data_IF_947076819084
#
_entry.id   IF_947076819084
#
_cell.length_a   1.000
_cell.length_b   1.000
_cell.length_c   1.000
_cell.angle_alpha   90.00
_cell.angle_beta   90.00
_cell.angle_gamma   90.00
#
_symmetry.space_group_name_H-M   'P 1'
#
loop_
_entity.id
_entity.type
_entity.pdbx_description
1 polymer ?
#
# COMPACT_ATOMS: atom_id res chain seq x y z
N UNK A 1 11.55 7.18 22.82
CA UNK A 1 12.64 7.73 21.67
C UNK A 1 12.43 6.50 20.66
N UNK A 2 12.06 5.66 21.03
CA UNK A 2 12.20 4.33 19.67
C UNK A 2 11.79 4.71 18.15
N UNK A 3 10.70 5.36 18.32
CA UNK A 3 10.00 5.32 17.32
C UNK A 3 10.72 6.89 16.52
N UNK A 4 11.26 8.34 16.99
CA UNK A 4 11.84 9.00 16.49
C UNK A 4 13.22 8.75 16.04
N UNK A 5 13.99 7.61 17.13
CA UNK A 5 15.28 7.21 16.51
C UNK A 5 15.12 5.92 15.12
N UNK A 6 14.02 5.57 14.74
CA UNK A 6 13.38 5.08 13.61
C UNK A 6 13.16 5.60 13.00
N UNK A 7 12.42 6.75 12.59
CA UNK A 7 12.46 7.98 11.40
C UNK A 7 13.54 8.55 10.98
N UNK A 8 14.33 8.96 12.52
CA UNK A 8 15.66 9.13 12.14
C UNK A 8 16.56 8.97 10.98
N UNK A 9 16.43 7.64 11.38
CA UNK A 9 16.70 6.36 10.38
C UNK A 9 16.84 6.54 8.97
N UNK A 10 15.48 7.23 8.23
CA UNK A 10 14.56 7.38 7.31
C UNK A 10 15.22 8.48 6.52
N UNK A 11 15.74 9.48 6.70
CA UNK A 11 16.17 10.40 6.62
C UNK A 11 17.29 9.95 5.23
N UNK A 12 17.91 10.40 4.22
CA UNK A 12 19.00 10.27 3.25
C UNK A 12 19.46 10.85 3.45
N UNK A 13 20.77 10.25 3.51
CA UNK A 13 22.20 10.43 4.00
C UNK A 13 22.72 11.69 3.56
N UNK A 14 22.18 12.59 2.28
CA UNK A 14 22.65 13.98 1.47
C UNK A 14 21.77 15.16 2.66
N UNK A 15 21.03 14.53 3.65
CA UNK A 15 19.90 15.52 4.53
C UNK A 15 20.12 15.32 5.82
N UNK A 16 20.83 14.33 5.94
CA UNK A 16 21.20 13.70 7.61
C UNK A 16 21.99 14.74 8.65
N UNK A 17 22.84 15.27 7.77
CA UNK A 17 23.39 16.56 8.59
C UNK A 17 22.37 17.82 8.96
N UNK A 18 21.60 18.22 8.18
CA UNK A 18 20.40 19.10 8.51
C UNK A 18 19.66 18.31 9.45
N UNK A 19 19.24 17.32 9.12
CA UNK A 19 17.71 17.27 10.26
C UNK A 19 18.72 17.31 11.34
N UNK A 20 19.94 16.50 11.69
CA UNK A 20 20.70 16.49 12.69
C UNK A 20 20.78 17.95 13.51
N UNK A 21 21.28 18.96 12.87
CA UNK A 21 21.45 20.66 13.36
C UNK A 21 20.31 20.69 13.53
N UNK A 22 19.02 20.79 13.02
CA UNK A 22 17.44 21.40 13.42
C UNK A 22 16.66 20.69 14.31
N UNK A 23 17.27 19.29 14.61
CA UNK A 23 16.17 18.23 15.58
C UNK A 23 17.04 18.04 16.92
N UNK A 24 18.65 17.84 16.61
CA UNK A 24 19.36 17.29 17.58
C UNK A 24 19.22 15.87 17.41
N UNK A 25 18.22 15.10 16.99
CA UNK A 25 18.23 13.99 16.69
C UNK A 25 18.69 12.68 16.05
N UNK A 26 19.29 11.97 16.34
CA UNK A 26 20.21 10.93 15.88
C UNK A 26 19.50 9.76 15.71
N UNK A 27 19.50 8.58 14.73
CA UNK A 27 18.86 7.22 14.61
C UNK A 27 19.01 6.06 14.00
N UNK A 28 18.55 5.06 14.05
CA UNK A 28 18.68 4.10 12.79
C UNK A 28 16.89 3.44 13.39
N UNK A 29 17.09 3.03 12.18
CA UNK A 29 16.16 1.66 12.30
C UNK A 29 15.66 0.54 12.71
N UNK A 30 16.90 -0.04 12.84
CA UNK A 30 17.39 -1.30 13.80
C UNK A 30 17.02 -1.00 15.35
N UNK A 31 17.56 -0.02 15.64
CA UNK A 31 17.85 1.06 17.03
C UNK A 31 16.17 1.52 17.51
N UNK A 32 15.72 2.15 17.07
CA UNK A 32 14.42 2.60 17.19
C UNK A 32 13.58 1.22 17.20
N UNK A 33 13.25 0.09 16.39
CA UNK A 33 13.02 -1.42 16.56
C UNK A 33 13.03 -1.43 17.91
N UNK A 34 14.28 -2.09 18.27
CA UNK A 34 14.81 -2.67 19.54
C UNK A 34 14.20 -1.94 20.72
N UNK A 35 14.39 -0.65 20.33
CA UNK A 35 14.01 0.26 21.92
C UNK A 35 12.71 -0.21 21.85
N UNK A 36 11.28 0.33 20.38
CA UNK A 36 10.26 -0.07 21.27
C UNK A 36 9.45 -1.87 21.76
N UNK A 37 10.65 -2.46 20.73
CA UNK A 37 10.24 -4.37 21.17
C UNK A 37 11.02 -4.27 22.58
N UNK A 38 11.71 -3.71 22.83
CA UNK A 38 12.35 -3.65 24.72
C UNK A 38 11.47 -3.19 25.82
N UNK A 39 10.75 -1.63 25.20
CA UNK A 39 9.37 -1.98 26.03
C UNK A 39 8.00 -2.79 26.22
N UNK A 40 7.94 -3.08 24.82
CA UNK A 40 6.66 -3.64 24.91
C UNK A 40 7.00 -5.22 25.52
N UNK A 41 8.59 -5.62 25.80
CA UNK A 41 8.68 -6.82 26.77
C UNK A 41 8.50 -6.27 28.02
N UNK A 42 8.88 -5.47 28.37
CA UNK A 42 9.00 -5.06 30.08
C UNK A 42 7.26 -5.03 30.76
N UNK A 43 6.62 -4.72 29.67
CA UNK A 43 5.19 -4.66 30.03
C UNK A 43 4.47 -6.33 30.67
N UNK A 44 5.31 -7.19 30.41
CA UNK A 44 5.00 -8.52 30.81
C UNK A 44 5.34 -8.62 32.36
N UNK A 45 6.11 -7.63 32.86
CA UNK A 45 6.69 -7.39 33.95
C UNK A 45 5.62 -6.59 34.82
N UNK A 46 5.93 -5.39 34.77
CA UNK A 46 4.85 -4.16 34.99
C UNK A 46 4.33 -3.00 33.78
N UNK A 47 2.73 -3.35 34.38
CA UNK A 47 1.76 -2.21 33.80
C UNK A 47 2.47 -1.06 32.93
N UNK A 48 2.58 -1.17 31.31
CA UNK A 48 2.34 0.21 31.36
C UNK A 48 1.46 1.04 30.50
N UNK A 49 1.31 2.29 30.52
CA UNK A 49 -0.07 2.83 30.74
C UNK A 49 0.30 2.67 28.81
N UNK A 50 1.40 2.80 27.79
CA UNK A 50 1.14 3.08 26.66
C UNK A 50 1.21 2.23 25.73
N UNK A 51 0.76 0.97 26.15
CA UNK A 51 1.41 -0.56 25.59
C UNK A 51 0.68 -0.62 24.35
N UNK A 52 -0.63 -0.17 24.07
CA UNK A 52 -1.35 -0.40 22.82
C UNK A 52 -0.45 1.20 21.52
N UNK A 53 -0.21 2.12 22.16
CA UNK A 53 0.65 2.90 21.27
C UNK A 53 1.44 2.51 20.99
N UNK A 54 2.36 1.88 21.92
CA UNK A 54 3.93 1.26 21.39
C UNK A 54 3.70 0.43 20.87
N UNK A 55 2.93 -0.86 20.87
CA UNK A 55 2.64 -1.79 20.15
C UNK A 55 2.09 -1.33 18.36
N UNK A 56 1.12 -0.20 18.41
CA UNK A 56 1.18 0.53 17.16
C UNK A 56 2.10 0.73 16.07
N UNK A 57 2.94 1.68 17.34
CA UNK A 57 4.41 2.16 16.76
C UNK A 57 5.17 0.83 16.53
N UNK A 58 5.38 0.24 16.85
CA UNK A 58 5.94 -1.08 16.71
C UNK A 58 5.63 -1.34 15.19
N UNK A 59 4.39 -2.26 15.36
CA UNK A 59 3.98 -3.12 14.27
C UNK A 59 3.86 -1.67 12.90
N UNK A 60 4.28 -0.66 13.01
CA UNK A 60 4.36 0.30 11.45
C UNK A 60 5.48 0.38 11.90
N UNK A 61 6.54 0.36 12.46
CA UNK A 61 8.31 0.31 12.05
C UNK A 61 8.66 -0.94 11.53
N UNK A 62 7.71 -2.45 11.85
CA UNK A 62 8.06 -3.79 11.27
C UNK A 62 7.52 -3.56 10.02
N UNK A 63 6.18 -3.12 9.62
CA UNK A 63 5.22 -3.05 8.41
C UNK A 63 6.25 -1.90 7.22
N UNK A 64 6.43 -0.35 7.68
CA UNK A 64 7.14 0.37 6.69
C UNK A 64 8.55 0.50 6.64
N UNK A 65 8.95 0.92 7.85
CA UNK A 65 10.91 0.43 8.00
C UNK A 65 11.31 -0.42 7.83
N UNK A 66 10.85 -1.62 8.36
CA UNK A 66 11.95 -3.05 7.99
C UNK A 66 11.45 -3.93 7.39
N UNK A 67 10.16 -3.64 6.86
CA UNK A 67 9.82 -4.86 5.65
C UNK A 67 9.56 -6.27 6.45
N UNK A 68 9.19 -6.43 7.60
CA UNK A 68 8.61 -7.61 8.24
C UNK A 68 7.35 -7.74 8.88
N UNK A 69 6.31 -7.79 7.34
CA UNK A 69 4.60 -7.92 7.64
C UNK A 69 4.74 -9.59 8.45
N UNK A 70 5.27 -10.40 8.37
CA UNK A 70 4.89 -11.73 8.90
C UNK A 70 4.96 -11.08 10.68
N UNK A 71 6.10 -10.92 10.79
CA UNK A 71 6.59 -10.77 12.72
C UNK A 71 5.31 -9.37 12.93
N UNK A 72 5.39 -8.39 12.24
CA UNK A 72 3.98 -7.88 12.22
C UNK A 72 2.40 -8.48 12.72
N UNK A 73 2.28 -8.91 12.03
CA UNK A 73 1.07 -10.20 11.80
C UNK A 73 0.94 -10.71 13.19
N UNK A 74 2.17 -11.35 13.42
CA UNK A 74 2.25 -12.26 14.59
C UNK A 74 2.23 -11.03 15.88
N UNK A 75 3.05 -10.46 15.78
CA UNK A 75 2.81 -9.54 17.15
C UNK A 75 1.52 -9.40 17.25
N UNK A 76 0.84 -8.33 16.69
CA UNK A 76 -0.21 -7.37 17.39
C UNK A 76 -1.63 -9.14 17.28
N UNK A 77 -1.52 -10.01 16.36
CA UNK A 77 -2.53 -11.09 16.61
C UNK A 77 -2.20 -11.86 17.73
N UNK A 78 -0.92 -11.53 18.59
CA UNK A 78 -1.46 -12.35 19.86
C UNK A 78 -0.96 -10.95 21.27
N UNK A 79 -1.48 -9.81 20.96
CA UNK A 79 -1.18 -8.95 21.35
C UNK A 79 -2.47 -8.87 22.81
N UNK A 80 -3.48 -9.78 22.89
CA UNK A 80 -4.79 -9.79 23.35
C UNK A 80 -5.37 -8.60 23.16
N UNK A 81 -5.51 -7.80 22.10
CA UNK A 81 -6.71 -6.57 21.80
C UNK A 81 -8.28 -7.41 21.63
N UNK A 82 -8.67 -6.79 21.74
CA UNK A 82 -10.47 -6.91 21.68
C UNK A 82 -11.08 -6.14 20.64
N UNK A 83 -11.29 -6.44 19.67
CA UNK A 83 -11.47 -5.39 18.36
C UNK A 83 -13.24 -5.24 18.55
N UNK A 84 -14.01 -6.45 18.51
CA UNK A 84 -15.72 -6.70 19.10
C UNK A 84 -15.82 -5.12 20.07
N UNK A 85 -14.95 -4.90 20.85
CA UNK A 85 -15.27 -4.05 21.74
C UNK A 85 -14.93 -2.55 22.10
N UNK A 86 -13.77 -2.36 21.55
CA UNK A 86 -13.09 -1.20 20.90
C UNK A 86 -12.40 -1.05 19.62
N UNK A 87 -12.98 0.03 19.21
CA UNK A 87 -12.92 0.72 17.56
C UNK A 87 -11.13 1.01 17.56
N UNK A 88 -10.64 1.09 18.43
CA UNK A 88 -8.78 1.42 17.85
C UNK A 88 -8.41 -0.23 18.06
N UNK A 89 -8.84 -1.00 18.58
CA UNK A 89 -8.59 -2.61 18.11
C UNK A 89 -9.12 -2.85 17.17
N UNK A 90 -9.98 -2.54 16.91
CA UNK A 90 -10.70 -3.05 15.55
C UNK A 90 -9.44 -2.31 14.39
N UNK A 91 -9.33 -0.88 14.17
CA UNK A 91 -8.38 -0.58 13.34
C UNK A 91 -6.78 -1.11 13.63
N UNK A 92 -6.41 -1.21 14.64
CA UNK A 92 -5.13 -1.54 14.53
C UNK A 92 -4.48 -2.80 13.96
N UNK A 93 -5.51 -3.94 14.58
CA UNK A 93 -5.47 -5.13 13.74
C UNK A 93 -5.79 -6.14 12.08
N UNK A 94 -7.12 -4.84 11.94
CA UNK A 94 -7.02 -4.50 10.49
C UNK A 94 -6.27 -4.06 9.75
N UNK A 95 -5.50 -2.89 10.17
CA UNK A 95 -4.64 -2.23 9.32
C UNK A 95 -3.06 -2.71 9.01
N UNK A 96 -3.03 -3.99 10.39
CA UNK A 96 -1.76 -4.80 10.13
C UNK A 96 -2.20 -5.78 8.93
N UNK A 97 -3.42 -6.35 9.51
CA UNK A 97 -3.91 -7.36 7.99
C UNK A 97 -3.69 -6.90 6.67
N UNK A 98 -4.43 -5.31 6.56
CA UNK A 98 -4.71 -5.34 5.06
C UNK A 98 -3.22 -4.66 4.65
N UNK A 99 -2.05 -4.32 5.38
CA UNK A 99 -0.82 -4.07 5.13
C UNK A 99 0.05 -4.96 4.46
N UNK A 100 -0.25 -6.29 5.09
CA UNK A 100 0.46 -7.60 5.20
C UNK A 100 -0.27 -8.60 4.03
N UNK A 101 -1.26 -8.28 3.35
CA UNK A 101 -1.94 -9.13 2.35
C UNK A 101 -2.35 -10.25 2.91
N UNK A 102 -3.31 -9.76 4.17
CA UNK A 102 -4.11 -10.83 4.76
C UNK A 102 -5.41 -10.12 4.85
N UNK A 103 -6.25 -10.20 3.37
CA UNK A 103 -7.55 -9.23 3.66
C UNK A 103 -9.00 -10.04 3.96
N UNK A 104 -8.74 -11.59 4.09
CA UNK A 104 -9.67 -12.05 4.76
C UNK A 104 -9.36 -12.07 6.02
N UNK A 105 -8.54 -11.59 7.33
CA UNK A 105 -8.35 -11.33 8.62
C UNK A 105 -9.10 -10.25 8.59
N UNK A 106 -8.37 -9.05 7.74
CA UNK A 106 -9.34 -7.78 7.73
C UNK A 106 -10.47 -7.91 7.95
N UNK A 107 -11.21 -8.45 7.09
CA UNK A 107 -12.45 -8.58 6.91
C UNK A 107 -13.49 -9.39 8.03
N UNK A 108 -12.54 -10.57 8.75
CA UNK A 108 -13.14 -11.18 9.56
C UNK A 108 -13.37 -9.46 10.93
N UNK A 109 -12.24 -9.24 11.04
CA UNK A 109 -12.28 -7.63 12.53
C UNK A 109 -13.22 -7.40 11.92
N UNK A 110 -13.35 -6.53 10.72
CA UNK A 110 -13.87 -5.60 10.39
C UNK A 110 -15.40 -5.69 10.34
N UNK A 111 -16.06 -6.98 9.72
CA UNK A 111 -17.43 -7.23 10.29
C UNK A 111 -17.77 -7.45 11.63
N UNK A 112 -16.92 -7.36 12.73
CA UNK A 112 -17.08 -7.34 13.58
C UNK A 112 -17.04 -6.28 14.77
N UNK A 113 -16.57 -4.89 14.05
CA UNK A 113 -16.33 -4.00 14.38
C UNK A 113 -17.88 -3.11 15.36
N UNK A 114 -16.91 -2.67 16.31
CA UNK A 114 -18.40 -2.48 17.65
C UNK A 114 -19.49 -1.65 17.14
N UNK A 115 -20.40 -2.25 17.38
CA UNK A 115 -22.22 -1.34 16.95
C UNK A 115 -22.51 -0.01 17.93
N UNK A 116 -21.77 -0.04 19.23
CA UNK A 116 -22.53 0.24 20.45
C UNK A 116 -22.55 2.11 20.00
N UNK A 117 -23.95 2.55 19.76
CA UNK A 117 -23.85 4.09 19.51
C UNK A 117 -23.28 5.45 20.71
N UNK A 118 -22.89 4.52 21.67
CA UNK A 118 -22.76 5.13 22.92
C UNK A 118 -20.75 5.36 22.97
N UNK A 119 -20.34 4.81 21.60
CA UNK A 119 -18.98 4.70 21.29
C UNK A 119 -18.59 6.11 20.61
N UNK A 120 -17.55 7.02 20.08
CA UNK A 120 -17.31 7.59 19.37
C UNK A 120 -17.40 7.18 18.44
N UNK A 121 -17.94 8.12 16.77
CA UNK A 121 -17.70 7.71 15.71
C UNK A 121 -16.27 6.90 14.84
N UNK A 122 -16.17 6.43 14.82
CA UNK A 122 -14.63 5.92 13.75
C UNK A 122 -14.96 5.51 12.32
N UNK A 123 -15.04 6.98 11.52
CA UNK A 123 -15.25 6.54 10.21
C UNK A 123 -14.36 5.68 9.40
N UNK A 124 -13.31 6.38 9.66
CA UNK A 124 -12.34 5.53 9.18
C UNK A 124 -12.32 3.95 8.87
N UNK A 125 -12.73 3.11 9.62
CA UNK A 125 -13.52 1.83 9.85
C UNK A 125 -14.56 1.41 8.79
N UNK A 126 -15.43 2.08 8.16
CA UNK A 126 -15.75 2.29 7.28
C UNK A 126 -14.88 2.28 5.54
N UNK A 127 -14.26 3.29 5.71
CA UNK A 127 -13.71 3.26 5.13
C UNK A 127 -12.43 2.18 4.88
N UNK A 128 -12.11 1.70 5.71
CA UNK A 128 -10.83 0.19 5.22
C UNK A 128 -12.18 -1.27 4.92
N UNK A 129 -13.15 -0.95 5.77
CA UNK A 129 -14.06 -2.32 5.90
C UNK A 129 -14.14 -2.14 4.00
N UNK A 130 -14.99 -1.11 3.45
CA UNK A 130 -15.17 -0.78 2.00
C UNK A 130 -14.30 -1.66 0.94
N UNK A 131 -13.19 -0.93 1.70
CA UNK A 131 -11.67 -1.28 0.72
C UNK A 131 -11.13 -2.36 1.09
N UNK A 132 -11.50 -3.05 1.86
CA UNK A 132 -11.21 -4.64 1.87
C UNK A 132 -12.37 -5.65 0.93
N UNK A 133 -13.72 -4.95 1.40
CA UNK A 133 -14.60 -5.96 0.43
C UNK A 133 -13.84 -5.44 -1.29
N UNK A 134 -13.56 -4.29 -1.69
CA UNK A 134 -13.87 -3.90 -2.66
C UNK A 134 -12.30 -4.95 -3.18
N UNK A 135 -11.34 -4.88 -2.36
CA UNK A 135 -10.30 -5.73 -3.10
C UNK A 135 -10.22 -7.37 -3.24
N UNK A 136 -11.31 -7.84 -2.96
CA UNK A 136 -12.35 -9.38 -3.09
C UNK A 136 -13.29 -9.16 -3.71
N UNK A 137 -13.11 -8.09 -4.77
CA UNK A 137 -14.34 -7.82 -5.82
C UNK A 137 -16.04 -7.56 -5.14
N UNK A 138 -15.80 -7.56 -3.94
CA UNK A 138 -17.08 -7.43 -3.62
C UNK A 138 -18.05 -5.96 -3.29
N UNK A 139 -19.02 -5.62 -4.32
CA UNK A 139 -19.08 -4.03 -4.30
C UNK A 139 -20.26 -3.46 -3.41
N UNK A 140 -20.49 -4.38 -2.49
CA UNK A 140 -21.12 -3.97 -1.07
C UNK A 140 -19.82 -3.04 -0.36
N UNK A 141 -18.53 -2.73 -1.25
CA UNK A 141 -17.74 -2.09 -0.32
C UNK A 141 -18.41 -0.30 -0.37
N UNK A 142 -19.83 -0.45 -1.85
CA UNK A 142 -20.02 1.21 -1.86
C UNK A 142 -20.79 1.64 -0.56
N UNK A 143 -21.56 1.02 0.15
CA UNK A 143 -22.30 1.43 1.16
C UNK A 143 -21.23 1.33 2.15
N UNK A 144 -19.85 1.15 2.49
CA UNK A 144 -19.48 1.72 3.82
C UNK A 144 -18.29 2.80 2.82
N UNK A 145 -18.53 2.87 1.68
CA UNK A 145 -17.62 4.49 1.20
C UNK A 145 -18.18 5.20 1.57
N UNK A 146 -19.74 5.44 1.07
CA UNK A 146 -20.94 6.12 1.49
C UNK A 146 -21.48 6.48 2.78
N UNK A 147 -20.92 5.74 3.80
CA UNK A 147 -20.90 6.13 5.23
C UNK A 147 -20.15 7.11 5.88
N UNK A 148 -18.66 6.55 5.34
CA UNK A 148 -17.69 7.26 5.55
C UNK A 148 -17.17 8.40 5.04
N UNK A 149 -18.13 8.96 3.91
CA UNK A 149 -18.51 10.21 3.31
C UNK A 149 -19.31 11.09 3.90
N UNK A 150 -20.33 10.46 4.40
CA UNK A 150 -21.70 11.06 5.66
C UNK A 150 -21.00 11.05 6.64
N UNK A 151 -19.90 10.40 7.47
CA UNK A 151 -19.70 10.70 8.53
C UNK A 151 -18.39 11.39 9.09
N UNK A 152 -17.80 11.37 7.98
CA UNK A 152 -15.96 11.86 8.32
C UNK A 152 -15.77 12.99 7.74
N UNK A 153 -15.62 14.05 9.40
CA UNK A 153 -15.38 15.34 9.15
C UNK A 153 -14.21 15.79 8.30
N UNK A 154 -13.09 15.09 8.47
CA UNK A 154 -11.85 15.45 7.97
C UNK A 154 -12.13 15.35 6.18
N UNK A 155 -10.46 16.28 5.71
CA UNK A 155 -10.29 16.28 4.45
C UNK A 155 -9.54 15.72 3.81
N UNK A 156 -8.96 15.36 4.08
CA UNK A 156 -7.98 14.21 3.39
C UNK A 156 -8.98 12.60 3.56
N UNK A 157 -8.44 11.87 2.11
CA UNK A 157 -9.09 10.74 2.14
C UNK A 157 -10.42 10.68 1.35
N UNK A 158 -11.02 11.75 1.00
CA UNK A 158 -12.09 12.06 0.60
C UNK A 158 -12.41 12.13 -1.03
N UNK A 159 -11.14 12.59 -1.76
CA UNK A 159 -11.13 11.91 -3.26
C UNK A 159 -10.39 10.47 -3.70
N UNK A 160 -9.89 9.86 -2.63
CA UNK A 160 -9.69 8.79 -2.63
C UNK A 160 -11.31 7.86 -2.65
N UNK A 161 -12.23 7.95 -1.46
CA UNK A 161 -13.12 7.42 -1.29
C UNK A 161 -14.01 7.56 -2.66
N UNK A 162 -14.49 8.80 -2.87
CA UNK A 162 -14.89 9.03 -4.61
C UNK A 162 -14.54 8.38 -5.22
N UNK A 163 -13.21 7.94 -5.73
CA UNK A 163 -12.50 6.95 -6.60
C UNK A 163 -12.80 5.42 -6.40
N UNK A 164 -12.95 4.96 -5.01
CA UNK A 164 -13.34 3.68 -5.00
C UNK A 164 -14.78 4.13 -5.38
N UNK A 165 -15.51 4.72 -5.08
CA UNK A 165 -17.16 4.68 -5.35
C UNK A 165 -17.40 4.51 -7.18
N UNK A 166 -16.46 5.78 -7.76
CA UNK A 166 -16.53 5.42 -8.87
C UNK A 166 -15.62 3.77 -9.60
N UNK A 167 -15.03 3.32 -9.24
CA UNK A 167 -14.48 1.77 -9.52
C UNK A 167 -15.37 0.85 -9.18
N UNK A 168 -16.42 1.25 -7.91
CA UNK A 168 -17.37 0.10 -7.49
C UNK A 168 -18.52 0.20 -8.84
N UNK A 169 -18.51 1.40 -9.32
CA UNK A 169 -19.48 1.68 -10.90
C UNK A 169 -18.89 1.06 -11.57
N UNK A 170 -17.72 1.58 -12.20
CA UNK A 170 -17.24 0.69 -13.21
C UNK A 170 -17.55 -0.57 -13.43
N UNK A 171 -17.17 -1.32 -11.92
CA UNK A 171 -17.16 -2.70 -12.21
C UNK A 171 -18.48 -3.43 -12.26
N UNK A 172 -19.76 -2.40 -11.94
CA UNK A 172 -21.25 -2.48 -12.09
C UNK A 172 -21.72 -2.63 -13.65
N UNK A 173 -20.72 -1.88 -14.66
CA UNK A 173 -21.11 -1.54 -15.71
C UNK A 173 -21.42 0.13 -15.68
N UNK A 174 -21.93 0.60 -14.78
CA UNK A 174 -22.20 2.11 -14.57
C UNK A 174 -21.07 3.47 -15.10
N UNK A 175 -21.20 3.54 -16.04
CA UNK A 175 -20.40 4.27 -16.65
C UNK A 175 -20.45 5.25 -16.43
N UNK A 176 -21.87 6.01 -16.55
CA UNK A 176 -22.23 7.29 -15.84
C UNK A 176 -22.14 7.37 -14.80
N UNK A 177 -22.15 6.35 -13.29
CA UNK A 177 -21.67 6.55 -12.57
C UNK A 177 -20.33 6.84 -11.66
N UNK A 178 -19.04 5.59 -12.79
CA UNK A 178 -18.08 6.19 -12.17
C UNK A 178 -17.11 7.98 -13.08
N UNK A 179 -18.29 8.34 -13.64
CA UNK A 179 -17.79 9.86 -14.47
C UNK A 179 -18.41 10.42 -13.11
N UNK A 180 -19.57 10.26 -12.58
CA UNK A 180 -20.18 10.99 -11.41
C UNK A 180 -19.61 11.20 -10.22
N UNK A 181 -18.80 9.84 -9.61
CA UNK A 181 -18.38 10.29 -8.52
C UNK A 181 -16.79 10.70 -8.96
N UNK A 182 -16.18 10.45 -10.10
CA UNK A 182 -15.02 11.07 -10.49
C UNK A 182 -15.32 12.81 -10.49
N UNK A 183 -16.36 13.12 -10.68
CA UNK A 183 -16.69 14.58 -10.69
C UNK A 183 -16.57 15.01 -9.11
N UNK A 184 -16.87 14.32 -8.33
CA UNK A 184 -17.11 14.67 -6.91
C UNK A 184 -15.64 14.60 -6.42
N UNK A 185 -14.92 13.83 -6.96
CA UNK A 185 -13.44 13.91 -6.74
C UNK A 185 -12.50 15.08 -7.19
N UNK A 186 -13.15 15.84 -8.33
CA UNK A 186 -12.56 17.00 -8.34
C UNK A 186 -12.36 18.34 -7.61
N UNK A 187 -14.00 17.74 -7.19
CA UNK A 187 -14.68 19.43 -6.65
C UNK A 187 -14.71 19.14 -4.66
N UNK A 188 -14.62 17.81 -4.20
CA UNK A 188 -14.62 17.74 -2.99
C UNK A 188 -13.15 17.41 -2.07
N UNK A 189 -12.77 17.65 -1.29
CA UNK A 189 -11.76 16.94 -0.35
C UNK A 189 -10.21 17.54 -0.86
N UNK A 190 -8.82 17.67 -0.50
CA UNK A 190 -7.91 17.85 -0.79
C UNK A 190 -7.29 16.96 -1.18
N UNK A 191 -5.94 17.26 -2.01
CA UNK A 191 -5.14 16.55 -2.63
C UNK A 191 -3.62 16.94 -1.61
N UNK A 192 -3.67 16.23 -0.49
CA UNK A 192 -2.56 16.56 -0.02
C UNK A 192 -1.95 15.54 0.42
N UNK A 193 -2.59 13.98 0.59
CA UNK A 193 -2.35 12.72 0.61
C UNK A 193 -1.60 11.90 -0.91
N UNK A 194 -0.68 11.11 -0.77
CA UNK A 194 -0.56 10.29 -2.54
C UNK A 194 -1.69 9.53 -2.75
N UNK A 195 -2.59 9.12 -2.23
CA UNK A 195 -3.42 8.37 -2.68
C UNK A 195 -4.59 9.66 -2.73
N UNK A 196 -4.88 10.79 -2.63
CA UNK A 196 -6.06 11.61 -2.95
C UNK A 196 -5.30 12.52 -4.53
N UNK A 197 -4.34 12.58 -4.35
CA UNK A 197 -3.67 12.66 -5.72
C UNK A 197 -3.39 11.98 -6.62
N UNK A 198 -3.78 10.81 -6.29
CA UNK A 198 -3.99 10.02 -7.40
C UNK A 198 -5.07 9.80 -8.03
N UNK A 199 -6.28 9.74 -7.02
CA UNK A 199 -7.79 10.07 -7.52
C UNK A 199 -7.86 11.03 -7.60
N UNK A 200 -7.04 12.34 -7.60
CA UNK A 200 -7.30 13.90 -8.69
C UNK A 200 -7.08 13.42 -9.96
N UNK A 201 -5.49 12.86 -10.04
CA UNK A 201 -5.35 12.70 -11.73
C UNK A 201 -6.18 11.81 -12.19
N UNK A 202 -7.02 10.16 -12.01
CA UNK A 202 -7.54 9.45 -12.49
C UNK A 202 -8.87 10.75 -12.83
N UNK A 203 -9.58 11.62 -11.77
CA UNK A 203 -11.05 12.21 -12.03
C UNK A 203 -10.75 13.40 -12.99
N UNK A 204 -9.48 13.66 -13.51
CA UNK A 204 -9.08 14.37 -14.59
C UNK A 204 -9.11 13.96 -15.69
N UNK A 205 -9.11 12.60 -15.97
CA UNK A 205 -9.27 12.29 -17.75
C UNK A 205 -10.56 11.55 -17.47
N UNK A 206 -11.52 11.28 -16.79
CA UNK A 206 -12.74 10.95 -16.38
C UNK A 206 -12.93 8.90 -16.96
N UNK A 207 -11.62 8.50 -17.40
CA UNK A 207 -11.92 7.21 -18.15
C UNK A 207 -11.21 6.07 -17.49
N UNK A 208 -11.91 5.34 -17.42
CA UNK A 208 -11.70 4.22 -16.57
C UNK A 208 -10.02 3.09 -17.48
N UNK A 209 -9.31 3.07 -16.51
CA UNK A 209 -8.54 1.95 -17.27
C UNK A 209 -9.17 0.28 -17.30
N UNK A 210 -8.93 -0.52 -18.25
CA UNK A 210 -9.49 -1.70 -18.50
C UNK A 210 -9.39 -2.23 -17.55
N UNK A 211 -11.14 -2.70 -17.69
CA UNK A 211 -11.31 -3.12 -16.53
C UNK A 211 -10.57 -4.63 -15.83
N UNK A 212 -10.13 -5.20 -16.43
CA UNK A 212 -9.32 -6.72 -15.91
C UNK A 212 -7.95 -6.13 -15.02
N UNK A 213 -7.40 -4.96 -15.83
CA UNK A 213 -5.83 -4.68 -14.94
C UNK A 213 -6.71 -4.09 -13.81
N UNK A 214 -7.85 -3.53 -13.40
CA UNK A 214 -8.63 -2.89 -12.11
C UNK A 214 -8.69 -3.77 -11.38
N UNK A 215 -9.52 -4.81 -11.86
CA UNK A 215 -9.77 -5.81 -11.10
C UNK A 215 -8.30 -6.62 -10.42
N UNK A 216 -7.41 -6.86 -11.49
CA UNK A 216 -6.04 -7.58 -11.00
C UNK A 216 -5.32 -6.82 -9.96
N UNK A 217 -5.38 -5.24 -9.96
CA UNK A 217 -5.13 -4.49 -8.68
C UNK A 217 -5.48 -5.01 -7.56
N UNK A 218 -7.10 -4.70 -7.90
CA UNK A 218 -7.63 -5.38 -6.26
C UNK A 218 -7.44 -6.24 -6.03
N UNK A 219 -7.18 -7.33 -6.64
CA UNK A 219 -7.08 -8.48 -6.27
C UNK A 219 -5.71 -8.69 -5.35
N UNK A 220 -4.89 -8.29 -6.45
CA UNK A 220 -3.23 -8.54 -5.16
C UNK A 220 -3.58 -7.29 -4.56
N UNK A 221 -4.09 -6.22 -4.66
CA UNK A 221 -3.69 -5.31 -2.91
C UNK A 221 -4.97 -5.80 -2.24
N UNK A 222 -5.74 -7.48 -2.37
CA UNK A 222 -5.91 -8.45 -1.47
C UNK A 222 -4.87 -8.94 -0.70
N UNK A 223 -4.32 -8.98 -1.60
CA UNK A 223 -3.50 -10.72 -1.64
C UNK A 223 -4.00 -11.91 -2.19
N UNK A 224 -4.78 -12.05 -2.83
CA UNK A 224 -5.33 -12.93 -3.58
C UNK A 224 -4.35 -12.79 -5.05
N UNK A 225 -3.63 -13.36 -4.97
CA UNK A 225 -2.32 -13.36 -6.18
C UNK A 225 -2.78 -14.40 -7.18
N UNK A 226 -3.71 -15.80 -6.81
CA UNK A 226 -3.39 -16.41 -8.18
C UNK A 226 -4.35 -16.00 -8.38
N UNK A 227 -5.80 -15.62 -7.89
CA UNK A 227 -7.21 -15.12 -8.79
C UNK A 227 -6.80 -14.35 -9.98
N UNK A 228 -5.76 -13.23 -9.42
CA UNK A 228 -5.02 -12.37 -9.94
C UNK A 228 -4.62 -12.74 -11.17
N UNK A 229 -3.83 -13.34 -10.90
CA UNK A 229 -2.81 -14.14 -12.25
C UNK A 229 -3.81 -15.07 -13.30
N UNK A 230 -5.47 -15.96 -12.40
CA UNK A 230 -5.82 -16.48 -13.52
C UNK A 230 -6.74 -15.55 -14.11
N UNK A 231 -7.27 -14.11 -13.73
CA UNK A 231 -8.22 -13.41 -14.69
C UNK A 231 -7.26 -12.84 -15.68
N UNK A 232 -5.76 -12.67 -15.46
CA UNK A 232 -5.02 -11.90 -16.31
C UNK A 232 -4.45 -12.93 -17.25
N UNK A 233 -3.97 -14.36 -16.94
CA UNK A 233 -4.23 -15.15 -17.77
C UNK A 233 -4.97 -15.45 -18.94
N UNK A 234 -6.18 -15.21 -18.56
CA UNK A 234 -7.97 -15.54 -19.12
C UNK A 234 -7.56 -14.22 -20.33
N UNK A 235 -7.38 -13.03 -20.16
CA UNK A 235 -7.31 -12.20 -20.93
C UNK A 235 -6.81 -12.43 -21.92
N UNK A 236 -5.12 -12.08 -21.39
CA UNK A 236 -4.30 -11.92 -22.47
C UNK A 236 -3.85 -10.84 -22.47
N UNK A 237 -2.39 -11.10 -23.16
CA UNK A 237 -2.10 -9.62 -23.34
C UNK A 237 -2.56 -9.00 -24.53
N UNK A 238 -3.03 -9.69 -25.45
CA UNK A 238 -3.98 -9.35 -26.93
C UNK A 238 -4.56 -8.60 -27.41
N UNK A 239 -5.42 -8.31 -26.20
CA UNK A 239 -6.51 -7.51 -25.91
C UNK A 239 -5.83 -6.48 -25.69
N UNK A 240 -4.84 -5.85 -25.16
CA UNK A 240 -4.06 -4.39 -25.04
C UNK A 240 -3.68 -3.86 -25.97
N UNK A 241 -4.16 -2.89 -26.89
CA UNK A 241 -4.06 -2.25 -27.84
C UNK A 241 -2.75 -0.70 -27.25
N UNK A 242 -2.97 -0.25 -26.22
CA UNK A 242 -2.32 0.85 -25.76
C UNK A 242 -0.99 0.90 -25.22
N UNK A 243 0.19 1.25 -25.88
CA UNK A 243 1.46 1.25 -24.94
C UNK A 243 0.77 1.17 -23.97
N UNK A 244 0.61 1.92 -22.93
CA UNK A 244 0.03 2.34 -21.33
C UNK A 244 0.27 0.81 -20.73
N UNK A 245 -1.43 0.63 -21.81
CA UNK A 245 -2.27 -1.10 -20.89
C UNK A 245 -1.04 -2.40 -20.84
N UNK A 246 -0.20 -2.47 -22.84
CA UNK A 246 0.84 -3.41 -22.43
C UNK A 246 1.52 -3.07 -21.23
N UNK A 247 2.10 -2.12 -20.92
CA UNK A 247 3.18 -2.09 -19.66
C UNK A 247 2.75 -1.97 -18.70
N UNK A 248 1.35 -1.66 -17.82
CA UNK A 248 0.58 -2.22 -17.03
C UNK A 248 0.28 -3.73 -16.91
N UNK A 249 0.34 -4.28 -18.10
CA UNK A 249 -0.25 -5.76 -17.81
C UNK A 249 1.02 -6.30 -17.39
N UNK A 250 2.32 -6.24 -17.89
CA UNK A 250 3.29 -7.11 -17.83
C UNK A 250 4.02 -7.16 -16.49
N UNK A 251 3.94 -5.38 -16.11
CA UNK A 251 4.13 -5.02 -14.42
C UNK A 251 3.36 -5.68 -13.62
N UNK A 252 2.35 -5.60 -14.01
CA UNK A 252 0.83 -6.30 -12.87
C UNK A 252 0.90 -7.88 -12.65
N UNK A 253 1.72 -8.40 -13.93
CA UNK A 253 1.80 -9.80 -13.99
C UNK A 253 3.21 -10.34 -13.34
N UNK A 254 4.00 -9.48 -13.52
CA UNK A 254 5.27 -9.52 -12.51
C UNK A 254 5.70 -9.25 -10.93
N UNK A 255 4.24 -7.89 -10.97
CA UNK A 255 3.70 -7.98 -9.45
C UNK A 255 3.19 -9.09 -8.26
N UNK A 256 1.89 -9.85 -8.97
CA UNK A 256 1.37 -10.80 -9.32
C UNK A 256 2.36 -12.47 -9.03
N UNK A 257 3.14 -12.96 -9.98
CA UNK A 257 3.92 -13.69 -10.27
C UNK A 257 4.74 -13.35 -8.62
N UNK A 258 5.68 -12.32 -8.54
CA UNK A 258 6.55 -11.88 -7.28
C UNK A 258 5.79 -12.21 -6.18
N UNK A 259 4.59 -11.53 -6.02
CA UNK A 259 3.67 -12.08 -4.97
C UNK A 259 3.23 -13.65 -4.21
N UNK A 260 3.35 -14.49 -5.68
CA UNK A 260 3.65 -15.84 -5.46
C UNK A 260 5.14 -16.13 -5.50
N UNK A 261 6.31 -15.69 -5.43
CA UNK A 261 7.24 -16.12 -5.25
C UNK A 261 7.30 -17.06 -6.19
N UNK A 262 6.94 -16.55 -7.48
CA UNK A 262 7.58 -17.41 -8.52
C UNK A 262 8.54 -16.63 -9.58
N UNK A 263 9.82 -16.32 -8.82
CA UNK A 263 10.60 -15.22 -9.31
C UNK A 263 11.26 -15.50 -10.26
N UNK A 264 11.32 -16.41 -11.25
CA UNK A 264 11.53 -16.49 -12.55
C UNK A 264 10.70 -15.88 -13.81
N UNK A 265 9.71 -16.32 -13.58
CA UNK A 265 8.33 -15.89 -14.38
C UNK A 265 8.17 -13.92 -14.20
N UNK A 266 8.07 -13.80 -12.84
CA UNK A 266 8.24 -12.21 -11.95
C UNK A 266 9.06 -11.71 -12.85
N UNK A 267 10.27 -11.99 -12.99
CA UNK A 267 11.29 -11.41 -13.69
C UNK A 267 11.29 -11.42 -15.36
N UNK A 268 10.75 -12.34 -15.71
CA UNK A 268 10.44 -12.41 -17.46
C UNK A 268 9.20 -11.36 -17.63
N UNK A 269 8.11 -11.39 -16.95
CA UNK A 269 7.17 -10.38 -16.79
C UNK A 269 7.26 -8.70 -16.82
N UNK A 270 8.48 -8.33 -15.88
CA UNK A 270 9.03 -6.85 -15.37
C UNK A 270 9.81 -6.81 -16.71
N UNK A 271 11.42 -7.92 -16.85
CA UNK A 271 11.73 -7.98 -18.37
C UNK A 271 10.89 -6.98 -19.65
N UNK A 272 10.27 -7.67 -19.93
CA UNK A 272 8.97 -7.05 -21.14
C UNK A 272 8.36 -5.44 -20.44
N UNK A 273 7.93 -5.76 -19.52
CA UNK A 273 7.55 -4.13 -19.22
C UNK A 273 8.97 -3.21 -19.15
N UNK A 274 10.07 -3.20 -18.86
CA UNK A 274 11.43 -2.70 -18.95
C UNK A 274 11.82 -2.25 -20.63
N UNK A 275 11.88 -3.16 -21.49
CA UNK A 275 11.41 -3.36 -22.81
C UNK A 275 10.78 -2.41 -23.82
N UNK A 276 9.71 -2.32 -23.14
CA UNK A 276 8.38 -1.66 -23.89
C UNK A 276 8.48 -0.32 -23.38
N UNK A 277 8.99 -0.04 -21.93
CA UNK A 277 8.73 1.31 -21.41
C UNK A 277 9.67 2.07 -20.88
N UNK A 278 11.05 1.77 -21.04
CA UNK A 278 12.15 2.13 -20.70
C UNK A 278 12.37 3.65 -21.11
N UNK A 279 11.61 4.54 -22.46
CA UNK A 279 11.88 5.94 -22.52
C UNK A 279 9.99 5.85 -22.37
N UNK A 280 9.03 5.02 -21.95
CA UNK A 280 7.87 5.45 -21.88
C UNK A 280 7.70 6.26 -20.76
N UNK A 281 6.62 7.60 -20.71
CA UNK A 281 6.13 8.57 -19.23
C UNK A 281 5.91 7.62 -18.06
N UNK A 282 5.36 6.58 -18.00
CA UNK A 282 4.26 5.72 -17.43
C UNK A 282 5.26 4.92 -16.22
N UNK A 283 5.25 5.07 -15.12
CA UNK A 283 6.10 4.87 -14.24
C UNK A 283 6.46 2.70 -14.64
N UNK A 284 5.10 2.15 -14.75
CA UNK A 284 5.45 0.92 -15.06
C UNK A 284 7.06 0.16 -15.17
N UNK A 285 7.86 0.84 -16.11
CA UNK A 285 9.17 0.43 -16.47
C UNK A 285 10.32 0.57 -15.28
N UNK A 286 10.16 1.65 -14.94
CA UNK A 286 10.88 2.18 -13.75
C UNK A 286 10.72 1.12 -12.59
N UNK A 287 9.51 1.53 -12.10
CA UNK A 287 8.72 0.14 -10.76
C UNK A 287 9.62 -0.77 -11.31
N UNK A 288 8.76 -1.61 -12.31
CA UNK A 288 10.11 -3.23 -12.65
C UNK A 288 11.47 -3.11 -12.57
N UNK A 289 12.09 -2.12 -12.61
CA UNK A 289 13.33 -2.27 -12.51
C UNK A 289 13.44 -2.13 -11.01
N UNK A 290 12.75 -1.43 -10.38
CA UNK A 290 12.36 -1.23 -8.62
C UNK A 290 12.91 -2.89 -8.45
N UNK A 291 11.57 -3.49 -8.61
CA UNK A 291 10.64 -4.75 -8.17
C UNK A 291 12.24 -6.05 -8.78
N UNK A 292 12.40 -6.12 -9.81
CA UNK A 292 13.68 -6.71 -10.58
C UNK A 292 14.90 -6.37 -9.23
N UNK A 293 15.34 -5.34 -8.83
CA UNK A 293 16.38 -5.02 -7.81
C UNK A 293 16.08 -5.80 -6.51
N UNK A 294 14.68 -5.60 -6.25
CA UNK A 294 14.34 -6.39 -4.58
C UNK A 294 14.43 -8.26 -4.84
N UNK A 295 13.96 -8.73 -6.22
CA UNK A 295 14.13 -10.18 -6.40
C UNK A 295 15.67 -10.54 -6.09
N UNK A 296 16.46 -9.90 -7.07
CA UNK A 296 18.03 -10.06 -6.95
C UNK A 296 18.13 -9.97 -5.65
N UNK A 297 18.06 -8.73 -4.62
CA UNK A 297 18.45 -8.61 -3.50
C UNK A 297 18.17 -9.71 -2.80
N UNK A 298 16.81 -10.84 -2.87
CA UNK A 298 16.30 -11.35 -1.70
C UNK A 298 16.68 -12.62 -2.37
N UNK A 299 17.47 -13.04 -3.58
CA UNK A 299 17.98 -13.72 -4.15
C UNK A 299 19.83 -14.13 -3.24
N UNK A 300 19.86 -12.99 -3.25
CA UNK A 300 21.70 -12.90 -2.87
C UNK A 300 22.07 -12.83 -3.52
N UNK A 301 21.59 -11.92 -4.50
CA UNK A 301 22.68 -11.80 -6.04
C UNK A 301 22.98 -9.95 -6.08
N UNK A 302 23.51 -9.22 -4.76
CA UNK A 302 24.20 -8.15 -4.79
C UNK A 302 24.38 -7.42 -5.90
N UNK A 303 25.43 -7.62 -6.60
CA UNK A 303 25.69 -7.08 -8.29
C UNK A 303 24.72 -6.64 -9.17
N UNK A 304 23.92 -7.63 -9.34
CA UNK A 304 22.62 -7.57 -10.22
C UNK A 304 21.34 -6.79 -9.56
N UNK A 305 21.58 -6.67 -7.87
CA UNK A 305 20.40 -5.93 -7.43
C UNK A 305 20.70 -4.58 -8.08
N UNK A 306 22.02 -4.15 -7.93
CA UNK A 306 22.85 -2.87 -7.95
C UNK A 306 22.63 -2.51 -9.21
N UNK A 307 22.61 -3.20 -10.24
CA UNK A 307 22.49 -3.24 -11.42
C UNK A 307 20.85 -2.59 -12.02
N UNK A 308 19.86 -3.24 -11.38
CA UNK A 308 18.78 -3.21 -11.62
C UNK A 308 17.96 -1.68 -10.88
N UNK A 309 18.77 -1.63 -9.57
CA UNK A 309 18.23 -0.19 -8.97
C UNK A 309 19.22 1.37 -9.93
N UNK A 310 19.93 1.40 -10.18
CA UNK A 310 20.71 1.68 -10.79
C UNK A 310 19.71 2.23 -12.28
N UNK A 311 19.64 0.58 -12.47
CA UNK A 311 18.73 1.21 -14.01
C UNK A 311 17.28 1.90 -13.80
N UNK A 312 16.71 1.34 -12.78
CA UNK A 312 15.95 2.33 -12.15
C UNK A 312 15.90 4.10 -12.15
N UNK A 313 17.07 4.37 -11.79
CA UNK A 313 17.68 5.72 -11.68
C UNK A 313 17.87 6.24 -12.96
N UNK A 314 17.94 5.84 -13.70
CA UNK A 314 18.06 6.12 -14.95
C UNK A 314 16.69 6.71 -15.48
N UNK A 315 15.61 5.89 -15.62
CA UNK A 315 14.58 6.07 -15.83
C UNK A 315 13.71 7.36 -15.25
N UNK A 316 13.12 8.30 -16.28
CA UNK A 316 12.13 9.44 -15.65
C UNK A 316 10.61 9.29 -16.27
N UNK A 317 9.93 8.25 -15.61
CA UNK A 317 8.77 8.82 -15.19
C UNK A 317 7.64 9.84 -15.14
N UNK A 318 6.62 10.14 -15.38
CA UNK A 318 5.93 11.31 -14.96
C UNK A 318 5.55 11.33 -13.62
N UNK A 319 5.44 9.95 -13.11
CA UNK A 319 4.81 9.64 -11.80
C UNK A 319 5.37 8.78 -10.61
N UNK A 320 5.40 8.97 -9.51
CA UNK A 320 6.37 8.54 -8.52
C UNK A 320 7.77 8.54 -8.67
N UNK A 321 7.63 8.97 -9.52
CA UNK A 321 9.89 8.92 -9.83
C UNK A 321 10.31 9.43 -8.57
N UNK A 322 10.09 10.49 -8.02
CA UNK A 322 11.12 10.85 -6.67
C UNK A 322 10.70 9.18 -5.62
N UNK A 323 9.55 9.23 -5.05
CA UNK A 323 9.52 7.84 -4.65
C UNK A 323 10.04 6.28 -4.96
N UNK A 324 10.10 6.25 -6.58
CA UNK A 324 10.82 4.95 -6.71
C UNK A 324 12.34 4.90 -6.62
N UNK A 325 12.87 6.53 -7.00
CA UNK A 325 14.22 6.87 -7.24
C UNK A 325 14.40 6.47 -5.31
N UNK A 326 14.02 7.40 -4.03
CA UNK A 326 14.46 7.13 -2.90
C UNK A 326 14.68 5.42 -2.92
N UNK A 327 13.28 4.63 -3.32
CA UNK A 327 13.68 3.15 -2.72
C UNK A 327 14.97 2.30 -3.00
N UNK A 328 15.04 3.08 -4.96
CA UNK A 328 16.29 2.32 -5.35
C UNK A 328 17.58 2.58 -4.64
N UNK A 329 17.59 4.20 -4.72
CA UNK A 329 19.00 4.03 -3.31
C UNK A 329 18.84 4.03 -2.31
N UNK A 330 17.73 3.50 -1.75
CA UNK A 330 18.10 2.79 -0.13
C UNK A 330 18.02 1.34 -0.04
N UNK A 331 17.65 1.23 -1.25
CA UNK A 331 18.23 -0.64 -2.02
C UNK A 331 19.93 -0.70 -2.36
N UNK A 332 20.51 -0.04 -2.57
CA UNK A 332 21.86 0.14 -3.39
C UNK A 332 22.67 1.26 -2.05
N UNK A 333 22.16 1.20 -0.81
CA UNK A 333 22.92 1.60 0.21
C UNK A 333 22.62 0.59 0.99
N UNK A 334 21.94 -0.57 1.17
CA UNK A 334 21.93 -1.67 2.15
C UNK A 334 22.56 -2.76 1.65
N UNK A 335 23.04 -2.70 0.59
CA UNK A 335 23.60 -3.80 -0.11
C UNK A 335 25.07 -3.04 -0.34
#
# INVERSE_FOLDING_TARGET
MGILHALAGTVPDNYRWGARLLTGMTGTVPQGKAELEKVLRSTKEQPFLFEEETLLLYTFVLLNLSNEPEKAWKTISQAGLQPAQNPVHCYMIASVAMQSARNEEALSVLSKQPQDPALLPFPQLQFMYGTAKLRKLDLEATRHYQSFLGQYKGRNGIKEAYQRLAWCAFLKGDLPGYQRHLRHALTQGVAETGADKNALKEAQSLRPAPATLLKARLLFDGGYFQKALLLMEEQGIKEYQSLEHRLEYHYRMGRILHGLKRFPEALASYQKSMELGKNAPFYFACNAALQTGIIYETLGKPEQAKEFFRLCLSMNPDDYRTSLHQAAKAGINRI
#
